data_IF_790752575431
#
_entry.id   IF_790752575431
#
_cell.length_a   1.000
_cell.length_b   1.000
_cell.length_c   1.000
_cell.angle_alpha   90.00
_cell.angle_beta   90.00
_cell.angle_gamma   90.00
#
_symmetry.space_group_name_H-M   'P 1'
#
loop_
_entity.id
_entity.type
_entity.pdbx_description
1 polymer ?
#
# COMPACT_ATOMS: atom_id res chain seq x y z
N UNK A 1 -8.78 0.89 -9.60
CA UNK A 1 -9.30 1.88 -8.95
C UNK A 1 -9.77 1.41 -7.16
N UNK A 2 -10.83 0.56 -6.90
CA UNK A 2 -11.38 0.41 -5.90
C UNK A 2 -10.19 -0.24 -4.48
N UNK A 3 -9.72 -0.93 -5.75
CA UNK A 3 -8.53 -1.96 -4.91
C UNK A 3 -7.18 -0.98 -4.45
N UNK A 4 -6.62 -0.08 -5.36
CA UNK A 4 -5.67 1.07 -5.06
C UNK A 4 -6.48 1.76 -4.04
N UNK A 5 -7.23 2.46 -3.81
CA UNK A 5 -7.69 3.00 -2.23
C UNK A 5 -8.10 2.16 -1.21
N UNK A 6 -8.18 0.59 -1.25
CA UNK A 6 -7.59 -0.13 -0.23
C UNK A 6 -6.23 0.03 0.21
N UNK A 7 -5.10 -0.37 -0.66
CA UNK A 7 -3.95 -0.03 -0.36
C UNK A 7 -3.27 1.35 -0.21
N UNK A 8 -4.24 2.38 -0.19
CA UNK A 8 -3.76 3.90 0.09
C UNK A 8 -4.22 3.68 1.54
N UNK A 9 -5.37 3.73 2.04
CA UNK A 9 -5.78 3.44 3.65
C UNK A 9 -5.02 2.30 3.98
N UNK A 10 -4.43 1.22 3.61
CA UNK A 10 -3.96 0.22 4.90
C UNK A 10 -2.54 0.54 4.96
N UNK A 11 -1.61 1.36 3.65
CA UNK A 11 -0.28 1.81 3.31
C UNK A 11 -0.11 3.29 4.62
N UNK A 12 -1.31 3.87 4.35
CA UNK A 12 -1.38 4.89 5.12
C UNK A 12 -1.16 4.66 6.87
N UNK A 13 -2.43 4.14 7.26
CA UNK A 13 -2.31 2.92 8.71
C UNK A 13 -0.62 2.21 9.27
N UNK A 14 -0.51 1.82 8.39
CA UNK A 14 0.71 1.15 8.34
C UNK A 14 1.67 1.97 9.02
N UNK A 15 1.87 3.52 8.58
CA UNK A 15 2.96 3.94 9.12
C UNK A 15 2.99 4.25 10.43
N UNK A 16 1.52 4.08 11.25
CA UNK A 16 1.88 4.33 13.03
C UNK A 16 2.54 3.18 13.59
N UNK A 17 2.41 2.23 12.66
CA UNK A 17 2.94 0.79 13.10
C UNK A 17 4.48 -0.03 13.15
N UNK A 18 4.92 1.36 11.76
CA UNK A 18 6.18 0.56 11.27
C UNK A 18 7.19 1.59 11.63
N UNK A 19 8.33 1.62 11.71
CA UNK A 19 9.39 2.71 11.22
C UNK A 19 9.61 2.81 9.75
N UNK A 20 9.18 4.08 9.36
CA UNK A 20 9.62 4.52 7.91
C UNK A 20 10.04 6.16 8.05
N UNK A 21 10.65 5.94 6.33
CA UNK A 21 10.85 7.44 6.33
C UNK A 21 9.67 8.04 6.19
N UNK A 22 8.88 7.76 5.77
CA UNK A 22 7.10 8.25 4.88
C UNK A 22 6.45 8.71 5.80
N UNK A 23 5.57 9.50 5.42
CA UNK A 23 4.97 10.41 6.43
C UNK A 23 3.76 9.34 6.14
N UNK A 24 2.36 9.35 7.23
CA UNK A 24 1.12 8.48 6.64
C UNK A 24 0.32 9.22 5.31
N UNK A 25 0.36 10.01 5.00
CA UNK A 25 -0.10 10.97 3.81
C UNK A 25 0.89 10.03 2.47
N UNK A 26 2.14 10.30 2.72
CA UNK A 26 2.86 9.95 1.58
C UNK A 26 2.75 8.43 1.28
N UNK A 27 2.63 7.38 2.14
CA UNK A 27 2.07 6.30 2.10
C UNK A 27 1.15 6.19 1.31
N UNK A 28 -0.05 6.86 2.02
CA UNK A 28 -1.87 6.45 1.20
C UNK A 28 -1.21 6.74 -0.20
N UNK A 29 -0.73 8.26 -0.36
CA UNK A 29 -0.15 8.62 -2.09
C UNK A 29 0.30 7.40 -2.68
N UNK A 30 1.70 6.39 -1.84
CA UNK A 30 2.74 5.55 -2.82
C UNK A 30 0.78 4.53 -3.18
N UNK A 31 0.05 3.90 -2.24
CA UNK A 31 -0.91 3.29 -2.17
C UNK A 31 -1.77 3.55 -3.34
N UNK A 32 -2.07 4.94 -3.67
CA UNK A 32 -3.19 5.32 -4.37
C UNK A 32 -3.20 5.10 -6.04
N UNK A 33 -1.75 5.55 -6.20
CA UNK A 33 -0.55 5.39 -7.51
C UNK A 33 -0.32 3.77 -7.68
N UNK A 34 -0.31 3.17 -6.63
CA UNK A 34 0.01 1.45 -6.88
C UNK A 34 -0.57 0.66 -8.41
N UNK A 35 -1.49 1.61 -8.65
CA UNK A 35 -2.21 0.40 -9.79
C UNK A 35 -2.10 1.08 -10.92
N UNK A 36 -1.44 1.97 -11.13
CA UNK A 36 -1.42 3.33 -12.47
C UNK A 36 -0.90 2.49 -13.72
N UNK A 37 0.04 1.68 -13.57
CA UNK A 37 0.65 0.78 -14.70
C UNK A 37 -0.41 -0.31 -15.23
N UNK A 38 -1.00 -0.75 -14.58
CA UNK A 38 -1.90 -1.64 -15.11
C UNK A 38 -3.62 -0.99 -15.79
N UNK A 39 -4.09 0.22 -14.95
CA UNK A 39 -4.78 0.41 -15.24
C UNK A 39 -4.45 1.42 -16.70
N UNK A 40 -3.22 2.01 -16.60
CA UNK A 40 -3.08 2.66 -17.79
C UNK A 40 -2.37 1.89 -19.23
N UNK A 41 -2.10 0.85 -19.13
CA UNK A 41 -1.20 -0.34 -19.67
C UNK A 41 0.39 0.11 -20.27
N UNK A 42 0.80 0.88 -19.39
CA UNK A 42 2.12 1.56 -19.27
C UNK A 42 3.00 1.03 -18.30
N UNK A 43 4.29 1.09 -18.50
CA UNK A 43 5.22 0.54 -17.56
C UNK A 43 4.99 1.87 -16.29
N UNK A 44 5.26 1.62 -15.12
CA UNK A 44 5.29 2.11 -14.10
C UNK A 44 6.09 3.61 -13.91
N UNK A 45 7.59 3.64 -14.56
CA UNK A 45 8.52 4.40 -14.73
C UNK A 45 8.42 5.44 -15.74
N UNK A 46 7.74 5.11 -17.37
CA UNK A 46 6.93 5.87 -17.98
C UNK A 46 5.81 7.13 -17.44
N UNK A 47 5.13 6.21 -16.60
CA UNK A 47 4.04 7.28 -15.68
C UNK A 47 4.86 8.10 -15.43
N UNK A 48 5.54 7.47 -14.02
CA UNK A 48 6.34 8.41 -13.37
C UNK A 48 6.74 9.47 -13.79
N UNK A 49 7.49 9.91 -14.79
CA UNK A 49 8.01 10.85 -15.46
C UNK A 49 7.32 11.80 -15.41
N UNK A 50 5.82 11.93 -15.90
CA UNK A 50 4.86 12.56 -16.44
C UNK A 50 3.89 13.19 -14.69
N UNK A 51 3.88 12.99 -13.75
CA UNK A 51 3.91 12.98 -12.49
C UNK A 51 4.89 14.15 -11.63
N UNK A 52 4.12 15.04 -11.10
CA UNK A 52 5.08 15.66 -10.30
C UNK A 52 4.90 15.02 -8.75
N UNK A 53 5.96 14.00 -8.44
CA UNK A 53 5.55 13.01 -7.23
C UNK A 53 7.56 13.79 -7.21
N UNK A 54 7.70 13.13 -5.59
CA UNK A 54 8.86 13.48 -4.76
C UNK A 54 9.51 12.20 -5.16
N UNK A 55 10.76 12.32 -5.23
CA UNK A 55 11.75 11.12 -5.97
C UNK A 55 11.71 9.82 -4.81
N UNK A 56 11.41 10.05 -3.03
CA UNK A 56 10.92 8.92 -2.58
C UNK A 56 9.82 8.44 -2.66
N UNK A 57 8.91 8.83 -3.00
CA UNK A 57 7.44 8.78 -3.76
C UNK A 57 7.64 7.44 -5.03
N UNK A 58 8.33 8.33 -5.95
CA UNK A 58 9.09 7.23 -6.95
C UNK A 58 9.79 6.32 -6.69
N UNK A 59 10.74 6.12 -6.03
CA UNK A 59 11.55 4.85 -5.68
C UNK A 59 10.46 3.88 -4.91
N UNK A 60 9.38 4.26 -4.18
CA UNK A 60 8.64 3.33 -3.80
C UNK A 60 7.78 2.29 -4.47
N UNK A 61 7.09 3.05 -5.60
CA UNK A 61 6.29 2.98 -6.79
C UNK A 61 7.43 2.40 -8.01
N UNK A 62 8.22 2.34 -7.59
CA UNK A 62 9.22 1.76 -8.50
C UNK A 62 9.95 0.03 -7.79
N UNK A 63 9.65 0.27 -6.30
CA UNK A 63 10.44 -1.01 -5.72
C UNK A 63 11.37 -1.01 -5.81
N UNK A 64 12.18 0.27 -5.49
CA UNK A 64 13.39 0.71 -5.42
C UNK A 64 13.57 1.07 -3.56
N UNK A 65 12.80 1.41 -2.86
CA UNK A 65 12.62 1.41 -1.47
C UNK A 65 12.44 0.04 -0.97
N UNK A 66 13.40 -0.14 -0.19
CA UNK A 66 13.33 -2.29 0.45
C UNK A 66 12.68 -2.28 1.50
N UNK A 67 12.06 -1.07 2.46
CA UNK A 67 11.08 -1.25 3.27
C UNK A 67 9.70 -1.19 3.03
N UNK A 68 9.68 0.13 2.06
CA UNK A 68 7.85 -0.12 1.51
C UNK A 68 7.86 -1.23 0.40
N UNK A 69 8.89 -1.99 -0.21
CA UNK A 69 8.48 -3.20 -0.75
C UNK A 69 8.46 -4.30 -0.29
N UNK A 70 8.91 -4.54 1.19
CA UNK A 70 8.52 -5.40 2.20
C UNK A 70 7.08 -5.25 2.94
N UNK A 71 6.84 -4.04 2.74
CA UNK A 71 5.26 -3.59 3.17
C UNK A 71 4.10 -4.35 2.61
N UNK A 72 4.65 -3.44 1.03
CA UNK A 72 3.97 -3.80 0.04
C UNK A 72 3.71 -5.63 -0.04
N UNK A 73 4.53 -5.93 -0.32
CA UNK A 73 4.82 -7.99 -0.54
C UNK A 73 3.87 -8.51 0.98
N UNK A 74 4.06 -7.74 2.14
CA UNK A 74 3.35 -8.29 3.33
C UNK A 74 1.61 -7.92 2.82
N UNK A 75 1.47 -6.70 2.64
CA UNK A 75 -0.23 -6.57 2.65
C UNK A 75 -0.69 -6.79 1.05
N UNK A 76 -0.04 -7.13 0.28
CA UNK A 76 -0.35 -8.00 -1.39
C UNK A 76 -0.82 -8.71 -0.80
N UNK A 77 0.18 -9.59 -0.12
CA UNK A 77 0.23 -11.80 0.54
C UNK A 77 -1.32 -11.30 1.69
N UNK A 78 -1.60 -10.38 2.62
CA UNK A 78 -2.82 -10.24 3.27
C UNK A 78 -3.76 -10.21 2.35
N UNK A 79 -3.76 -9.30 1.52
CA UNK A 79 -4.98 -9.38 0.13
C UNK A 79 -5.49 -10.39 -0.32
N UNK A 80 -4.43 -10.90 -0.91
CA UNK A 80 -4.56 -12.32 -1.28
C UNK A 80 -4.93 -13.97 -0.32
N UNK A 81 -4.77 -13.69 0.64
CA UNK A 81 -5.10 -14.39 1.68
C UNK A 81 -3.77 -15.94 1.40
N UNK A 82 -2.31 -14.71 1.14
CA UNK A 82 -1.47 -15.99 1.14
C UNK A 82 -1.13 -16.12 2.88
N UNK A 83 -1.75 -17.14 3.27
CA UNK A 83 -1.20 -17.26 4.89
C UNK A 83 0.03 -17.84 5.41
N UNK A 84 0.75 -18.56 4.00
CA UNK A 84 1.92 -19.13 4.00
C UNK A 84 2.43 -18.58 3.98
N UNK A 85 2.71 -17.41 3.38
CA UNK A 85 4.04 -16.38 3.56
C UNK A 85 4.62 -16.62 4.51
N UNK A 86 6.34 -16.50 4.57
CA UNK A 86 7.05 -16.93 6.23
C UNK A 86 6.81 -15.59 6.57
N UNK A 87 7.17 -14.11 6.26
CA UNK A 87 6.40 -13.31 7.50
C UNK A 87 5.31 -13.04 8.21
N UNK A 88 4.45 -13.75 7.82
CA UNK A 88 2.98 -14.04 8.72
C UNK A 88 3.03 -15.24 10.01
N UNK A 89 4.65 -16.11 9.25
CA UNK A 89 4.59 -17.18 11.02
C UNK A 89 5.88 -16.41 11.73
N UNK A 90 7.06 -15.74 10.68
CA UNK A 90 8.06 -15.04 11.64
C UNK A 90 7.56 -14.19 12.47
N UNK A 91 6.99 -13.09 11.93
CA UNK A 91 6.37 -12.15 12.94
C UNK A 91 4.90 -11.60 12.91
N UNK A 92 4.49 -13.31 13.64
CA UNK A 92 2.97 -13.06 13.94
C UNK A 92 2.62 -12.52 15.41
N UNK A 93 4.05 -12.02 16.41
CA UNK A 93 3.80 -11.22 17.29
C UNK A 93 3.76 -9.90 16.82
N UNK A 94 4.03 -9.68 15.77
CA UNK A 94 4.01 -8.04 15.52
C UNK A 94 2.84 -7.55 15.66
N UNK A 95 3.12 -6.01 16.21
CA UNK A 95 1.99 -5.25 15.81
C UNK A 95 1.53 -4.46 14.70
N UNK A 96 2.48 -4.94 13.43
CA UNK A 96 2.00 -4.73 11.93
C UNK A 96 0.94 -5.69 11.52
N UNK A 97 1.59 -7.01 11.99
CA UNK A 97 0.24 -8.34 11.39
C UNK A 97 -0.86 -8.55 12.23
N UNK A 98 -0.57 -8.29 13.63
CA UNK A 98 -1.96 -7.90 14.38
C UNK A 98 -3.28 -6.90 14.00
N UNK A 99 -2.23 -5.61 13.43
CA UNK A 99 -3.66 -4.61 12.99
C UNK A 99 -3.84 -5.14 11.58
N UNK A 100 -3.27 -5.05 10.75
CA UNK A 100 -3.52 -5.46 9.30
C UNK A 100 -5.27 -6.20 9.02
N UNK A 101 -5.46 -6.97 10.09
CA UNK A 101 -7.27 -6.95 9.70
C UNK A 101 -7.93 -5.78 10.08
N UNK A 102 -7.45 -5.29 11.32
CA UNK A 102 -8.64 -4.21 11.42
C UNK A 102 -8.44 -3.00 10.87
N UNK A 103 -6.70 -2.81 9.69
CA UNK A 103 -6.25 -1.94 8.87
C UNK A 103 -7.83 -2.11 7.82
N UNK A 104 -7.58 -3.51 7.13
CA UNK A 104 -8.40 -4.02 6.13
C UNK A 104 -9.76 -3.83 5.88
N UNK A 105 -9.91 -3.85 7.24
CA UNK A 105 -11.93 -3.96 7.96
C UNK A 105 -12.25 -2.26 7.42
N UNK A 106 -11.46 -1.35 8.07
CA UNK A 106 -11.68 0.23 7.63
C UNK A 106 -11.30 0.58 5.94
N UNK A 107 -10.27 0.09 5.78
CA UNK A 107 -10.03 0.47 4.05
C UNK A 107 -11.01 -0.09 3.00
N UNK A 108 -11.78 -1.26 3.77
CA UNK A 108 -13.56 -1.25 2.57
C UNK A 108 -14.26 -0.49 2.82
N UNK A 109 -14.02 -0.04 4.37
CA UNK A 109 -15.47 0.96 4.43
C UNK A 109 -15.17 2.21 4.14
N UNK A 110 -13.97 2.49 3.88
CA UNK A 110 -13.41 3.72 3.51
C UNK A 110 -13.84 3.97 1.94
N UNK A 111 -13.38 2.71 1.39
CA UNK A 111 -13.53 2.59 -0.50
C UNK A 111 -15.17 2.60 -0.21
N UNK A 112 -15.87 1.65 -0.17
CA UNK A 112 -17.06 1.58 -0.02
C UNK A 112 -17.84 2.87 -0.07
N UNK A 113 -17.75 4.07 1.20
CA UNK A 113 -17.92 5.04 1.36
C UNK A 113 -17.71 6.48 0.31
N UNK A 114 -16.54 6.27 -0.84
CA UNK A 114 -15.75 6.55 -1.85
C UNK A 114 -16.69 6.38 -2.77
N UNK A 115 -17.48 5.32 -3.01
CA UNK A 115 -18.04 4.97 -4.54
C UNK A 115 -19.26 5.18 -4.48
N UNK A 116 -19.82 5.41 -2.99
CA UNK A 116 -21.12 5.56 -2.76
C UNK A 116 -21.95 6.45 -2.64
N UNK A 117 -20.36 7.98 -2.87
CA UNK A 117 -20.85 9.47 -2.86
C UNK A 117 -21.51 9.60 -4.58
N UNK A 118 -22.72 10.20 -4.60
CA UNK A 118 -23.62 10.37 -5.76
C UNK A 118 -22.41 11.17 -6.87
#
# INVERSE_FOLDING_TARGET
IRSSMIKARMYEQCADVIKTRFTPGELFTVGLFSSMDAILDMPMEDILEKIALSEKIKDALLGKDRMFSQLNDLVTSFEQGKWDHDRFQADKDSQLIQKLPVFYMDALKMADSFFASP
#
